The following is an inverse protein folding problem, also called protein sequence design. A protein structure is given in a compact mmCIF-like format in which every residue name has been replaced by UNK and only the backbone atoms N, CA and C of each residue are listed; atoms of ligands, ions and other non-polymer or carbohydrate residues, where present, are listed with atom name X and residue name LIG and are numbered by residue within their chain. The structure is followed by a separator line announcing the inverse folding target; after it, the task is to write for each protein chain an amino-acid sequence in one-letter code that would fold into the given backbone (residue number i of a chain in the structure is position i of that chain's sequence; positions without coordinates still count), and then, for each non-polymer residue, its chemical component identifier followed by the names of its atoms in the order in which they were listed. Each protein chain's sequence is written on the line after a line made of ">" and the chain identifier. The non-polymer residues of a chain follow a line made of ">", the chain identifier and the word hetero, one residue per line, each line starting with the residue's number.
data_IF_905792817113
#
_entry.id   IF_905792817113
#
_cell.length_a   1.000
_cell.length_b   1.000
_cell.length_c   1.000
_cell.angle_alpha   90.00
_cell.angle_beta   90.00
_cell.angle_gamma   90.00
#
_symmetry.space_group_name_H-M   'P 1'
#
loop_
_entity.id
_entity.type
_entity.pdbx_description
1 polymer ?
#
# COMPACT_ATOMS: atom_id res chain seq x y z
N UNK A 1 43.89 52.67 -17.56
CA UNK A 1 42.84 53.51 -17.95
C UNK A 1 42.06 52.45 -16.72
N UNK A 2 41.13 53.39 -15.94
CA UNK A 2 40.04 53.06 -14.71
C UNK A 2 38.62 52.29 -15.39
N UNK A 3 38.20 51.88 -14.73
CA UNK A 3 36.52 51.29 -15.28
C UNK A 3 35.99 49.91 -14.52
N UNK A 4 35.52 51.06 -13.14
CA UNK A 4 34.57 50.14 -12.28
C UNK A 4 33.15 50.18 -13.09
N UNK A 5 33.01 48.93 -12.62
CA UNK A 5 30.86 48.76 -12.03
C UNK A 5 30.41 47.13 -11.42
N UNK A 6 30.55 47.08 -10.48
CA UNK A 6 30.07 45.57 -9.97
C UNK A 6 28.63 45.55 -10.34
N UNK A 7 28.45 44.51 -10.33
CA UNK A 7 27.14 43.68 -9.95
C UNK A 7 27.34 42.32 -9.33
N UNK A 8 27.27 42.34 -7.94
CA UNK A 8 26.83 41.20 -7.30
C UNK A 8 25.28 40.25 -7.52
N UNK A 9 25.11 39.43 -7.91
CA UNK A 9 24.34 38.32 -6.55
C UNK A 9 24.37 37.29 -6.94
N UNK A 10 24.54 36.22 -5.71
CA UNK A 10 24.04 34.81 -5.35
C UNK A 10 24.17 34.01 -6.42
N UNK A 11 25.37 32.90 -5.88
CA UNK A 11 25.40 31.47 -6.02
C UNK A 11 23.87 31.05 -5.01
N UNK A 12 23.75 29.77 -5.33
CA UNK A 12 22.37 29.60 -5.15
C UNK A 12 23.10 28.56 -3.86
N UNK A 13 22.96 28.41 -3.03
CA UNK A 13 23.04 27.10 -1.91
C UNK A 13 22.35 26.30 -2.40
N UNK A 14 22.43 25.17 -3.09
CA UNK A 14 21.73 23.61 -2.81
C UNK A 14 21.86 23.48 -1.31
N UNK A 15 21.24 23.64 -0.71
CA UNK A 15 20.73 22.79 0.96
C UNK A 15 20.00 21.35 0.37
N UNK A 16 21.50 20.39 0.61
CA UNK A 16 20.99 18.90 0.84
C UNK A 16 20.22 18.40 2.18
N UNK A 17 19.20 18.45 2.28
CA UNK A 17 18.27 17.98 3.25
C UNK A 17 18.47 16.68 3.95
N UNK A 18 19.39 15.91 5.08
CA UNK A 18 19.03 14.82 4.88
C UNK A 18 17.93 14.48 5.53
N UNK A 19 16.65 13.89 5.12
CA UNK A 19 15.67 13.12 5.84
C UNK A 19 16.69 12.10 6.75
N UNK A 20 16.31 12.23 8.09
CA UNK A 20 16.84 11.27 9.35
C UNK A 20 15.21 10.67 9.01
N UNK A 21 15.64 9.31 8.55
CA UNK A 21 14.69 8.24 8.68
C UNK A 21 14.82 7.99 10.44
N UNK A 22 13.61 8.04 10.97
CA UNK A 22 13.44 7.50 12.68
C UNK A 22 13.76 6.46 12.71
N UNK A 23 14.89 5.81 12.80
CA UNK A 23 15.10 4.35 13.34
C UNK A 23 14.09 3.83 14.08
N UNK A 24 13.43 2.47 13.68
CA UNK A 24 12.56 1.61 14.27
C UNK A 24 12.91 1.57 15.65
N UNK A 25 12.13 1.74 16.51
CA UNK A 25 12.70 1.61 18.11
C UNK A 25 13.09 -0.16 17.90
N UNK A 26 14.27 -0.59 18.43
CA UNK A 26 14.56 -1.68 18.19
C UNK A 26 13.85 -2.92 19.09
N UNK A 27 12.42 -3.41 18.19
CA UNK A 27 11.47 -4.54 19.15
C UNK A 27 12.56 -5.52 19.36
N UNK A 28 12.61 -5.80 20.68
CA UNK A 28 13.34 -6.75 21.81
C UNK A 28 12.13 -8.47 20.69
N UNK A 29 13.25 -9.32 20.57
CA UNK A 29 13.09 -10.28 19.76
C UNK A 29 11.82 -11.07 20.61
N UNK A 30 10.81 -11.65 20.20
CA UNK A 30 10.01 -12.41 20.66
C UNK A 30 10.11 -13.99 21.05
N UNK A 31 11.05 -14.25 22.39
CA UNK A 31 10.92 -16.01 22.21
C UNK A 31 10.19 -16.74 21.64
N UNK A 32 10.14 -17.59 20.12
CA UNK A 32 9.53 -18.61 20.70
C UNK A 32 8.84 -18.43 18.75
N UNK A 33 7.66 -19.28 18.22
CA UNK A 33 7.52 -19.02 17.31
C UNK A 33 6.65 -17.87 16.96
N UNK A 34 6.70 -17.09 15.72
CA UNK A 34 6.02 -15.54 15.67
C UNK A 34 5.32 -15.71 14.26
N UNK A 35 4.02 -15.35 14.47
CA UNK A 35 3.00 -15.14 13.89
C UNK A 35 2.86 -13.78 13.75
N UNK A 36 2.62 -13.00 12.34
CA UNK A 36 1.74 -11.41 12.73
C UNK A 36 0.73 -11.32 11.29
N UNK A 37 0.24 -11.20 11.59
CA UNK A 37 -0.88 -10.90 10.20
C UNK A 37 -1.62 -9.13 10.07
N UNK A 38 -1.13 -8.52 9.12
CA UNK A 38 -1.60 -7.07 9.23
C UNK A 38 -3.20 -7.14 9.06
N UNK A 39 -4.07 -6.31 9.78
CA UNK A 39 -5.79 -6.34 9.43
C UNK A 39 -5.56 -5.14 8.40
N UNK A 40 -5.31 -6.26 7.36
CA UNK A 40 -5.54 -5.16 6.01
C UNK A 40 -6.72 -5.47 5.24
N UNK A 41 -7.87 -5.01 5.08
CA UNK A 41 -9.08 -5.24 4.23
C UNK A 41 -8.65 -5.72 2.92
N UNK A 42 -9.50 -6.60 2.41
CA UNK A 42 -9.28 -7.56 1.54
C UNK A 42 -10.34 -6.84 0.73
N UNK A 43 -9.74 -6.47 -0.92
CA UNK A 43 -10.52 -5.98 -1.91
C UNK A 43 -10.30 -6.78 -3.24
N UNK A 44 -11.35 -6.83 -4.09
CA UNK A 44 -11.65 -7.08 -5.54
C UNK A 44 -11.12 -6.31 -6.21
N UNK A 45 -10.62 -6.98 -7.10
CA UNK A 45 -9.90 -5.79 -8.79
C UNK A 45 -11.10 -6.12 -9.83
N UNK A 46 -10.92 -5.31 -10.63
CA UNK A 46 -11.28 -5.06 -11.44
C UNK A 46 -10.24 -6.01 -12.67
N UNK A 47 -10.80 -6.95 -13.47
CA UNK A 47 -9.99 -7.25 -14.26
C UNK A 47 -9.74 -6.91 -15.59
N UNK A 48 -10.51 -5.88 -15.63
CA UNK A 48 -10.51 -4.99 -17.15
C UNK A 48 -9.56 -4.15 -17.55
N UNK A 49 -9.15 -3.60 -18.48
CA UNK A 49 -7.79 -2.88 -19.07
C UNK A 49 -6.32 -3.59 -18.06
N UNK A 50 -5.80 -4.22 -18.35
CA UNK A 50 -4.38 -5.06 -18.13
C UNK A 50 -4.33 -4.93 -16.31
N UNK A 51 -5.78 -4.95 -16.08
CA UNK A 51 -6.40 -5.46 -14.35
C UNK A 51 -5.79 -3.77 -13.67
N UNK A 52 -6.72 -4.41 -12.67
CA UNK A 52 -6.47 -2.96 -11.09
C UNK A 52 -5.50 -3.53 -9.84
N UNK A 53 -4.69 -4.45 -9.91
CA UNK A 53 -3.73 -5.36 -8.62
C UNK A 53 -3.08 -3.81 -8.41
N UNK A 54 -2.45 -3.18 -8.56
CA UNK A 54 -1.45 -2.30 -8.10
C UNK A 54 -2.17 -0.78 -7.69
N UNK A 55 -3.44 -0.46 -8.13
CA UNK A 55 -4.40 -0.27 -7.35
C UNK A 55 -5.02 -0.18 -6.24
N UNK A 56 -5.46 -1.71 -6.53
CA UNK A 56 -5.97 -2.55 -5.39
C UNK A 56 -5.48 -2.77 -4.22
N UNK A 57 -4.02 -2.89 -4.17
CA UNK A 57 -3.01 -3.01 -3.84
C UNK A 57 -2.74 -1.52 -2.63
N UNK A 58 -3.18 -0.50 -3.02
CA UNK A 58 -2.71 0.86 -2.54
C UNK A 58 -3.78 1.07 -1.73
N UNK A 59 -5.47 1.09 -2.45
CA UNK A 59 -6.40 0.89 -1.83
C UNK A 59 -6.65 0.59 -0.64
N UNK A 60 -6.18 -0.51 -0.17
CA UNK A 60 -6.27 -1.62 0.83
C UNK A 60 -5.04 -1.26 1.93
N UNK A 61 -3.95 -0.50 1.06
CA UNK A 61 -2.68 -0.12 2.43
C UNK A 61 -3.34 1.69 2.52
N UNK A 62 -4.21 1.99 1.41
CA UNK A 62 -4.78 3.19 2.19
C UNK A 62 -6.28 3.13 3.64
N UNK A 63 -6.81 2.17 3.21
CA UNK A 63 -7.87 1.88 3.88
C UNK A 63 -7.29 1.27 5.58
N UNK A 64 -6.49 0.86 5.43
CA UNK A 64 -4.80 0.92 6.77
C UNK A 64 -4.45 2.21 7.17
N UNK A 65 -4.43 2.43 6.56
CA UNK A 65 -4.29 4.61 6.82
C UNK A 65 -5.01 5.16 6.72
N UNK A 66 -6.40 5.26 7.01
CA UNK A 66 -7.36 5.94 6.99
C UNK A 66 -7.89 6.22 6.18
N UNK A 67 -7.75 5.96 5.00
CA UNK A 67 -8.18 6.81 3.57
C UNK A 67 -8.97 5.78 2.25
N UNK A 68 -10.23 5.79 1.82
CA UNK A 68 -10.71 5.19 0.72
C UNK A 68 -10.72 6.32 -0.35
N UNK A 69 -10.47 5.42 -1.82
CA UNK A 69 -10.71 5.75 -3.01
C UNK A 69 -10.82 4.84 -4.04
N UNK A 70 -11.62 4.90 -4.88
CA UNK A 70 -12.06 4.34 -5.86
C UNK A 70 -10.49 3.31 -7.12
N UNK A 71 -11.07 2.23 -7.85
CA UNK A 71 -9.91 1.84 -8.23
C UNK A 71 -9.40 2.76 -9.56
N UNK A 72 -11.07 3.36 -10.39
CA UNK A 72 -10.33 4.23 -10.91
C UNK A 72 -10.29 5.57 -10.71
N UNK A 73 -10.19 6.05 -9.62
CA UNK A 73 -9.62 7.41 -8.95
C UNK A 73 -8.32 6.76 -8.53
N UNK A 74 -7.64 5.73 -8.01
CA UNK A 74 -6.32 5.31 -7.74
C UNK A 74 -5.83 5.02 -9.30
N UNK A 75 -6.02 4.62 -9.91
CA UNK A 75 -5.40 4.65 -11.35
C UNK A 75 -5.21 5.85 -12.49
N UNK A 76 -6.18 6.85 -11.91
CA UNK A 76 -5.96 8.66 -12.29
C UNK A 76 -5.07 8.80 -11.65
N UNK A 77 -4.46 8.99 -10.32
CA UNK A 77 -3.89 9.40 -9.30
C UNK A 77 -2.06 8.85 -10.14
N UNK A 78 -2.34 7.72 -9.99
CA UNK A 78 -1.05 6.89 -10.59
C UNK A 78 -0.44 7.38 -11.83
N UNK A 79 -1.11 7.49 -12.78
CA UNK A 79 -1.32 7.85 -14.25
C UNK A 79 -1.33 9.42 -14.65
N UNK A 80 -1.91 9.67 -13.65
CA UNK A 80 -2.18 11.61 -13.76
C UNK A 80 -3.22 11.43 -14.81
N UNK A 81 -4.38 11.25 -15.00
CA UNK A 81 -5.38 10.57 -15.51
C UNK A 81 -5.14 10.84 -16.67
N UNK A 82 -4.37 9.64 -17.01
CA UNK A 82 -4.30 8.91 -18.43
C UNK A 82 -5.51 7.95 -18.75
N UNK A 83 -5.63 7.77 -20.02
CA UNK A 83 -6.91 7.03 -20.41
C UNK A 83 -6.88 5.73 -19.92
N UNK A 84 -7.54 5.28 -19.18
CA UNK A 84 -8.02 3.84 -18.12
C UNK A 84 -7.63 3.19 -19.09
N UNK A 85 -8.20 2.71 -19.66
CA UNK A 85 -8.10 1.92 -21.31
C UNK A 85 -6.13 1.87 -21.69
N UNK A 86 -5.78 2.42 -21.50
CA UNK A 86 -4.30 2.60 -22.15
C UNK A 86 -3.14 1.83 -21.33
N UNK A 87 -2.15 1.03 -21.65
CA UNK A 87 -1.32 -0.15 -21.00
C UNK A 87 -0.54 0.65 -20.16
N UNK A 88 -0.22 2.39 -20.45
CA UNK A 88 0.55 2.75 -19.12
C UNK A 88 -0.41 3.50 -18.41
N UNK A 89 -1.34 3.43 -18.54
CA UNK A 89 -1.80 3.54 -16.83
C UNK A 89 -2.10 2.84 -16.14
N UNK A 90 -1.91 1.88 -16.19
CA UNK A 90 -1.47 0.50 -14.75
C UNK A 90 -0.54 1.60 -13.77
N UNK A 91 -0.93 0.89 -12.52
CA UNK A 91 0.06 1.51 -11.40
C UNK A 91 0.69 -0.22 -11.59
N UNK A 92 1.97 0.38 -11.75
CA UNK A 92 3.56 -0.84 -11.31
C UNK A 92 4.21 -0.37 -10.60
N UNK A 93 4.77 -1.50 -9.69
CA UNK A 93 6.34 -1.30 -8.69
C UNK A 93 7.22 -0.95 -9.51
N UNK A 94 7.92 -0.59 -8.85
CA UNK A 94 9.37 0.19 -9.26
C UNK A 94 9.28 0.81 -10.69
N UNK A 95 7.99 1.30 -11.11
CA UNK A 95 7.80 2.40 -12.08
C UNK A 95 7.06 3.74 -11.17
N UNK A 96 5.57 3.70 -11.26
CA UNK A 96 4.53 4.96 -11.06
C UNK A 96 4.25 4.48 -9.20
N UNK A 97 4.37 3.45 -8.75
CA UNK A 97 3.95 3.15 -7.36
C UNK A 97 4.39 4.06 -6.23
N UNK A 98 5.56 4.64 -6.04
CA UNK A 98 6.10 5.64 -5.07
C UNK A 98 5.46 7.28 -5.19
N UNK A 99 5.43 7.59 -6.24
CA UNK A 99 4.70 8.63 -6.74
C UNK A 99 3.46 9.00 -6.74
N UNK A 100 2.39 7.58 -6.63
CA UNK A 100 1.24 6.93 -6.30
C UNK A 100 0.84 7.36 -5.13
N UNK A 101 1.72 6.49 -4.51
CA UNK A 101 1.40 6.74 -2.98
C UNK A 101 1.77 8.16 -2.13
N UNK A 102 2.27 8.89 -2.69
CA UNK A 102 3.19 10.33 -2.54
C UNK A 102 1.89 10.89 -2.75
N UNK A 103 0.81 10.53 -3.67
CA UNK A 103 -0.23 11.65 -4.22
C UNK A 103 -1.30 11.54 -3.56
N UNK A 104 -1.12 10.03 -2.72
CA UNK A 104 -2.20 9.51 -1.96
C UNK A 104 -2.05 10.22 -0.53
N UNK A 105 -1.04 10.71 -0.05
CA UNK A 105 -0.42 11.23 1.20
C UNK A 105 -0.04 10.14 2.09
N UNK A 106 0.67 8.73 1.47
CA UNK A 106 1.45 7.99 2.36
C UNK A 106 3.04 7.97 2.27
N UNK A 107 3.54 7.46 3.45
CA UNK A 107 4.80 7.14 3.00
C UNK A 107 5.09 5.89 2.58
N UNK A 108 5.93 5.79 1.52
CA UNK A 108 6.56 4.73 1.09
C UNK A 108 7.77 4.13 0.76
N UNK A 109 8.01 3.13 0.94
CA UNK A 109 9.65 2.62 1.09
C UNK A 109 9.58 1.55 -0.35
N UNK A 110 10.15 1.58 -0.84
CA UNK A 110 10.22 0.97 -2.58
C UNK A 110 11.29 -0.40 -1.90
N UNK A 111 11.35 -1.35 -2.03
CA UNK A 111 12.83 -1.92 -2.31
C UNK A 111 13.59 -1.59 -3.41
N UNK A 112 15.07 -0.99 -3.45
CA UNK A 112 15.86 -0.27 -3.92
C UNK A 112 16.76 -1.90 -4.57
N UNK A 113 17.10 -2.82 -4.04
CA UNK A 113 17.92 -3.83 -4.02
C UNK A 113 19.12 -2.89 -3.35
N UNK A 114 20.15 -3.75 -3.58
CA UNK A 114 21.77 -3.32 -3.65
C UNK A 114 22.91 -4.22 -4.23
N UNK A 115 24.07 -3.68 -4.18
CA UNK A 115 24.85 -5.19 -4.95
C UNK A 115 25.15 -6.58 -4.38
N UNK A 116 24.53 -7.10 -5.05
CA UNK A 116 24.47 -8.92 -4.79
C UNK A 116 23.21 -8.65 -3.76
N UNK A 117 21.97 -8.11 -3.64
CA UNK A 117 21.15 -8.18 -3.18
C UNK A 117 20.53 -9.51 -3.94
N UNK A 118 19.55 -10.69 -3.63
CA UNK A 118 18.91 -11.56 -4.30
C UNK A 118 17.57 -11.68 -3.47
N UNK A 119 16.60 -12.53 -4.16
CA UNK A 119 15.04 -12.54 -3.43
C UNK A 119 15.11 -13.06 -2.11
N UNK A 120 16.23 -13.79 -1.58
CA UNK A 120 16.09 -14.13 -0.06
C UNK A 120 16.30 -12.47 0.81
N UNK A 121 17.44 -11.70 0.65
CA UNK A 121 17.37 -10.17 0.83
C UNK A 121 16.21 -9.73 0.98
N UNK A 122 15.24 -10.07 -0.56
CA UNK A 122 14.24 -9.23 -0.61
C UNK A 122 12.79 -10.11 0.26
N UNK A 123 13.14 -11.40 0.76
CA UNK A 123 11.97 -11.45 1.22
C UNK A 123 12.38 -11.05 3.15
N UNK A 124 13.49 -10.93 3.18
CA UNK A 124 13.61 -10.79 4.25
C UNK A 124 13.46 -9.21 4.65
N UNK A 125 13.80 -8.40 3.65
CA UNK A 125 13.27 -6.88 3.64
C UNK A 125 11.68 -6.34 3.91
N UNK A 126 10.80 -7.86 3.07
CA UNK A 126 8.94 -7.75 3.40
C UNK A 126 8.97 -8.43 4.98
N UNK A 127 9.18 -9.38 5.23
CA UNK A 127 9.38 -10.08 6.42
C UNK A 127 9.84 -8.57 7.38
N UNK A 128 11.23 -7.83 7.25
CA UNK A 128 10.80 -6.90 8.07
C UNK A 128 9.94 -5.69 8.34
N UNK A 129 9.03 -5.67 6.89
CA UNK A 129 8.11 -4.42 7.22
C UNK A 129 6.87 -5.06 7.83
N UNK A 130 6.56 -6.54 7.05
CA UNK A 130 5.30 -7.32 7.66
C UNK A 130 5.49 -7.34 9.45
N UNK A 131 6.36 -7.28 9.79
CA UNK A 131 6.72 -7.36 11.17
C UNK A 131 6.56 -6.13 11.66
N UNK A 132 7.05 -4.64 11.09
CA UNK A 132 6.63 -3.55 11.44
C UNK A 132 5.19 -3.13 11.65
N UNK A 133 4.04 -3.83 10.90
CA UNK A 133 2.78 -3.80 10.64
C UNK A 133 2.83 -3.21 9.56
N UNK A 134 3.74 -2.90 8.53
CA UNK A 134 3.54 -1.88 7.59
C UNK A 134 2.46 -3.59 6.20
N UNK A 135 1.59 -2.43 5.97
CA UNK A 135 0.99 -3.22 4.27
C UNK A 135 2.34 -3.23 3.32
N UNK A 136 2.74 -4.01 3.00
CA UNK A 136 3.57 -4.39 1.63
C UNK A 136 2.73 -5.10 0.33
N UNK A 137 3.27 -4.28 -0.89
CA UNK A 137 3.15 -4.76 -1.94
C UNK A 137 4.05 -5.67 -2.36
N UNK A 138 4.04 -6.52 -3.40
CA UNK A 138 4.62 -7.35 -4.10
C UNK A 138 4.63 -7.89 -5.20
N UNK A 139 5.55 -8.14 -6.67
CA UNK A 139 5.25 -8.41 -7.63
C UNK A 139 5.48 -9.81 -7.82
N UNK A 140 4.43 -10.46 -8.28
CA UNK A 140 4.76 -12.23 -8.54
C UNK A 140 4.18 -12.60 -9.88
N UNK A 141 5.29 -13.60 -10.02
CA UNK A 141 4.20 -14.89 -11.44
C UNK A 141 3.16 -15.30 -11.36
N UNK A 142 2.48 -15.20 -11.98
CA UNK A 142 1.45 -16.40 -11.86
C UNK A 142 1.91 -17.54 -12.85
N UNK A 143 0.96 -18.85 -12.41
CA UNK A 143 1.19 -19.65 -13.17
C UNK A 143 0.03 -19.71 -14.44
N UNK A 144 0.63 -18.84 -15.43
CA UNK A 144 -0.34 -18.92 -16.75
C UNK A 144 -0.97 -19.84 -17.54
N UNK A 145 -0.30 -21.20 -17.02
CA UNK A 145 -0.69 -22.78 -17.07
C UNK A 145 -2.20 -22.85 -17.04
N UNK A 146 -2.29 -22.56 -15.31
CA UNK A 146 -3.30 -22.52 -14.80
C UNK A 146 -4.47 -21.25 -15.14
N UNK A 147 -3.92 -20.15 -15.66
CA UNK A 147 -4.93 -18.87 -15.87
C UNK A 147 -5.37 -18.89 -17.21
N UNK A 148 -4.62 -19.26 -17.67
CA UNK A 148 -5.03 -19.05 -19.54
C UNK A 148 -4.73 -20.50 -20.68
N UNK A 149 -4.63 -21.47 -19.76
CA UNK A 149 -4.42 -22.93 -20.51
C UNK A 149 -3.39 -23.53 -21.34
N UNK A 150 -2.08 -22.02 -21.44
CA UNK A 150 -0.83 -22.20 -22.59
C UNK A 150 -0.48 -23.26 -22.03
N UNK A 151 0.56 -23.90 -23.40
CA UNK A 151 2.18 -24.62 -23.33
C UNK A 151 3.00 -24.19 -23.41
N UNK A 152 3.10 -22.51 -23.20
CA UNK A 152 4.14 -21.63 -23.50
C UNK A 152 4.78 -21.92 -21.68
N UNK A 153 6.20 -22.66 -21.44
CA UNK A 153 6.65 -22.43 -20.11
C UNK A 153 7.02 -20.84 -19.91
N UNK A 154 7.57 -20.27 -20.96
CA UNK A 154 8.22 -18.51 -20.92
C UNK A 154 6.53 -17.31 -21.07
N UNK A 155 5.69 -17.90 -20.84
CA UNK A 155 4.83 -17.28 -21.10
C UNK A 155 4.29 -15.92 -19.69
N UNK A 156 4.29 -15.06 -19.76
CA UNK A 156 3.97 -13.71 -18.82
C UNK A 156 5.17 -13.09 -18.71
N UNK A 157 5.22 -11.88 -18.24
CA UNK A 157 5.60 -10.61 -18.02
C UNK A 157 7.44 -11.45 -17.42
N UNK A 158 8.41 -10.77 -17.97
CA UNK A 158 10.04 -10.90 -17.34
C UNK A 158 10.07 -10.81 -16.06
N UNK A 159 9.47 -9.77 -15.26
CA UNK A 159 9.63 -9.03 -14.07
C UNK A 159 8.72 -9.34 -13.53
N UNK A 160 7.17 -9.49 -13.45
CA UNK A 160 6.09 -10.16 -12.79
C UNK A 160 4.79 -10.02 -13.16
N UNK A 161 3.76 -10.78 -13.00
CA UNK A 161 2.77 -10.56 -13.99
C UNK A 161 1.42 -10.11 -13.05
N UNK A 162 1.32 -10.30 -11.77
CA UNK A 162 0.68 -9.41 -10.68
C UNK A 162 0.97 -8.65 -9.51
N UNK A 163 0.54 -8.24 -8.84
CA UNK A 163 0.96 -7.26 -7.59
C UNK A 163 0.05 -7.83 -6.50
N UNK A 164 0.40 -8.19 -5.64
CA UNK A 164 -0.01 -8.96 -4.71
C UNK A 164 0.20 -7.81 -3.15
N UNK A 165 -0.90 -7.85 -2.63
CA UNK A 165 -1.12 -7.33 -0.86
C UNK A 165 -0.78 -8.70 0.02
N UNK A 166 0.84 -8.46 0.58
CA UNK A 166 0.96 -9.50 1.87
C UNK A 166 0.69 -8.85 3.26
N UNK A 167 0.22 -9.80 3.98
CA UNK A 167 -0.96 -9.54 5.24
C UNK A 167 -0.36 -9.90 6.23
N UNK A 168 0.48 -11.33 5.88
CA UNK A 168 1.42 -11.56 7.25
C UNK A 168 2.19 -12.17 6.81
N UNK A 169 3.47 -12.73 8.14
CA UNK A 169 4.18 -13.72 7.69
C UNK A 169 4.46 -14.30 9.33
N UNK A 170 4.41 -15.65 8.97
CA UNK A 170 4.81 -16.79 9.94
C UNK A 170 6.13 -17.49 10.00
N UNK A 171 7.03 -17.84 11.32
CA UNK A 171 7.94 -18.35 11.37
C UNK A 171 7.99 -19.07 12.87
N UNK A 172 8.83 -20.29 12.28
CA UNK A 172 9.03 -21.16 13.67
C UNK A 172 9.92 -20.33 14.86
N UNK A 173 10.59 -18.94 14.17
CA UNK A 173 11.86 -18.80 14.77
C UNK A 173 11.35 -17.29 15.38
N UNK A 174 12.33 -16.48 16.51
CA UNK A 174 12.00 -15.52 16.76
C UNK A 174 12.39 -14.03 15.39
N UNK A 175 11.50 -13.09 15.40
CA UNK A 175 11.81 -12.55 14.49
C UNK A 175 12.78 -10.85 15.29
N UNK A 176 13.65 -10.65 14.47
CA UNK A 176 14.67 -9.46 14.89
C UNK A 176 13.61 -8.08 13.93
N UNK A 177 14.38 -7.16 13.98
CA UNK A 177 14.14 -6.19 12.80
C UNK A 177 15.53 -5.65 12.82
N UNK A 178 16.65 -5.57 11.71
CA UNK A 178 15.65 -5.94 10.80
C UNK A 178 15.67 -7.45 10.91
N UNK A 179 14.80 -8.23 10.25
CA UNK A 179 14.71 -9.67 9.95
C UNK A 179 15.31 -10.51 9.40
N UNK A 180 15.82 -11.93 9.76
CA UNK A 180 16.46 -12.77 9.06
C UNK A 180 15.71 -14.04 7.92
N UNK A 181 15.76 -13.85 6.84
CA UNK A 181 15.28 -15.19 5.75
C UNK A 181 15.60 -16.40 6.41
N UNK A 182 14.39 -16.79 6.13
CA UNK A 182 14.27 -18.61 6.47
C UNK A 182 13.59 -19.14 5.66
N UNK A 183 14.27 -20.35 4.87
CA UNK A 183 13.11 -20.71 3.98
C UNK A 183 11.85 -21.02 4.30
N UNK A 184 11.82 -21.66 5.87
CA UNK A 184 10.58 -22.38 6.00
C UNK A 184 9.84 -20.99 6.31
N UNK A 185 10.16 -20.06 6.96
CA UNK A 185 9.09 -18.99 6.64
C UNK A 185 7.54 -18.84 5.84
N UNK A 186 6.61 -18.70 6.49
CA UNK A 186 5.86 -18.33 5.46
C UNK A 186 5.09 -17.12 5.61
N UNK A 187 4.88 -16.83 4.14
CA UNK A 187 4.72 -16.01 3.68
C UNK A 187 2.88 -15.86 3.24
N UNK A 188 1.80 -14.88 4.26
CA UNK A 188 0.76 -14.40 3.59
C UNK A 188 0.52 -13.37 2.69
N UNK A 189 -0.59 -13.55 1.64
CA UNK A 189 -0.76 -12.36 0.59
C UNK A 189 -2.27 -12.38 0.33
N UNK A 190 -2.81 -11.53 -0.54
CA UNK A 190 -3.86 -11.57 -1.20
C UNK A 190 -3.53 -11.07 -2.59
N UNK A 191 -4.35 -11.93 -3.06
CA UNK A 191 -4.49 -11.83 -4.90
C UNK A 191 -5.21 -10.69 -4.96
N UNK A 192 -5.79 -10.12 -4.23
CA UNK A 192 -7.21 -9.79 -4.38
C UNK A 192 -8.19 -9.86 -5.64
N UNK A 193 -8.52 -11.45 -5.25
CA UNK A 193 -9.53 -12.16 -5.38
C UNK A 193 -9.65 -12.45 -6.87
N UNK A 194 -8.24 -12.71 -7.91
CA UNK A 194 -8.36 -12.50 -8.80
C UNK A 194 -8.14 -14.04 -9.15
N UNK A 195 -7.36 -14.84 -8.76
CA UNK A 195 -7.83 -16.58 -8.75
C UNK A 195 -9.11 -17.02 -8.13
N UNK A 196 -9.99 -17.04 -9.10
CA UNK A 196 -11.34 -18.17 -8.68
C UNK A 196 -11.92 -18.79 -9.63
N UNK A 197 -11.07 -20.19 -9.68
CA UNK A 197 -11.59 -21.51 -10.73
C UNK A 197 -12.87 -21.44 -10.20
N UNK A 198 -13.45 -21.36 -8.97
CA UNK A 198 -14.60 -22.05 -9.02
C UNK A 198 -15.84 -20.86 -8.82
N UNK A 199 -15.80 -19.81 -9.06
CA UNK A 199 -16.16 -18.60 -9.14
C UNK A 199 -16.31 -18.14 -8.07
N UNK A 200 -15.54 -18.28 -6.86
CA UNK A 200 -15.06 -17.91 -5.84
C UNK A 200 -14.13 -17.37 -5.06
N UNK A 201 -13.60 -15.78 -4.72
CA UNK A 201 -12.77 -15.75 -4.57
C UNK A 201 -12.14 -16.05 -3.21
N UNK A 202 -10.32 -16.57 -3.16
CA UNK A 202 -9.78 -16.75 -2.05
C UNK A 202 -9.30 -15.59 -0.83
N UNK A 203 -8.87 -14.82 -1.61
CA UNK A 203 -7.85 -13.76 -1.11
C UNK A 203 -7.08 -14.21 -0.54
N UNK A 204 -6.80 -15.10 0.04
CA UNK A 204 -5.62 -15.07 1.10
C UNK A 204 -4.75 -16.32 0.56
N UNK A 205 -3.32 -16.66 0.11
CA UNK A 205 -2.33 -17.61 -0.75
C UNK A 205 -1.55 -17.07 0.20
N UNK A 206 -0.95 -18.48 0.93
CA UNK A 206 0.23 -19.28 1.92
C UNK A 206 1.67 -19.79 1.02
N UNK A 207 2.76 -19.14 1.31
CA UNK A 207 3.69 -20.20 0.36
C UNK A 207 4.94 -19.65 1.69
N UNK A 208 5.39 -20.75 1.88
CA UNK A 208 7.10 -21.04 2.77
C UNK A 208 8.18 -20.50 1.70
N UNK A 209 8.80 -19.22 2.22
CA UNK A 209 9.73 -18.50 1.52
C UNK A 209 10.73 -19.31 0.56
N UNK A 210 11.12 -20.80 0.43
CA UNK A 210 12.03 -21.39 -0.59
C UNK A 210 11.20 -22.02 -1.42
N UNK A 211 9.63 -22.17 -1.23
CA UNK A 211 9.24 -23.13 -2.27
C UNK A 211 8.79 -21.66 -2.91
N UNK A 212 8.49 -20.59 -2.36
CA UNK A 212 7.81 -19.68 -3.45
C UNK A 212 8.65 -19.02 -4.49
N UNK A 213 10.00 -19.15 -4.49
CA UNK A 213 10.58 -18.73 -5.50
C UNK A 213 10.63 -19.78 -6.52
N UNK A 214 11.05 -19.16 -7.69
CA UNK A 214 10.48 -19.87 -9.10
C UNK A 214 11.46 -19.40 -10.08
N UNK A 215 12.02 -19.86 -11.07
CA UNK A 215 12.43 -19.11 -12.26
C UNK A 215 10.57 -19.09 -13.32
N UNK A 216 10.47 -18.26 -14.37
CA UNK A 216 9.80 -18.58 -15.42
C UNK A 216 8.89 -19.77 -15.36
N UNK A 217 9.95 -20.32 -16.38
CA UNK A 217 9.90 -21.90 -16.53
C UNK A 217 9.07 -22.08 -15.59
N UNK A 218 9.88 -22.46 -14.69
CA UNK A 218 9.07 -23.09 -13.31
C UNK A 218 8.14 -22.36 -12.55
N UNK A 219 7.68 -21.36 -12.69
CA UNK A 219 5.83 -20.58 -12.42
C UNK A 219 5.21 -21.26 -13.13
N UNK A 220 5.37 -21.79 -14.31
CA UNK A 220 4.71 -22.17 -15.50
C UNK A 220 4.45 -23.50 -15.53
N UNK A 221 5.28 -24.12 -14.15
CA UNK A 221 5.21 -26.08 -14.28
C UNK A 221 3.81 -26.78 -14.25
N UNK A 222 3.16 -27.63 -14.40
CA UNK A 222 2.11 -27.93 -14.31
C UNK A 222 1.50 -28.40 -12.78
N UNK A 223 2.67 -29.14 -11.80
CA UNK A 223 2.20 -29.11 -10.67
C UNK A 223 2.55 -28.07 -9.81
N UNK A 224 2.87 -26.59 -10.70
CA UNK A 224 3.66 -25.39 -9.51
C UNK A 224 2.29 -24.79 -9.11
N UNK A 225 2.57 -24.31 -7.72
CA UNK A 225 0.90 -23.41 -7.42
C UNK A 225 1.16 -22.28 -8.22
N UNK A 226 -0.21 -22.00 -7.97
CA UNK A 226 -1.08 -20.36 -8.75
C UNK A 226 0.06 -19.47 -8.77
N UNK A 227 0.76 -19.18 -7.65
CA UNK A 227 1.71 -17.96 -7.63
C UNK A 227 3.08 -18.10 -7.26
N UNK A 228 4.26 -17.65 -7.81
CA UNK A 228 5.38 -17.62 -7.30
C UNK A 228 6.09 -16.21 -7.15
N UNK A 229 7.29 -16.73 -6.56
CA UNK A 229 8.21 -15.06 -6.42
C UNK A 229 9.33 -14.90 -7.79
N UNK A 230 9.73 -14.66 -8.47
CA UNK A 230 10.86 -14.17 -9.21
C UNK A 230 12.02 -14.78 -8.65
N UNK A 231 12.80 -15.91 -8.95
CA UNK A 231 13.97 -16.18 -8.10
C UNK A 231 15.33 -15.60 -9.21
N UNK A 232 16.39 -14.81 -7.81
CA UNK A 232 17.21 -13.90 -8.51
C UNK A 232 17.07 -12.53 -8.48
N UNK A 233 17.30 -11.98 -9.12
CA UNK A 233 17.23 -10.39 -9.11
C UNK A 233 15.97 -9.87 -9.74
N UNK A 234 15.45 -8.55 -9.41
CA UNK A 234 14.78 -7.73 -9.90
C UNK A 234 13.36 -8.02 -8.92
N UNK A 235 13.03 -8.45 -7.73
CA UNK A 235 12.03 -8.42 -7.26
C UNK A 235 11.85 -7.16 -7.38
N UNK A 236 10.67 -6.79 -7.50
CA UNK A 236 9.54 -5.36 -7.19
C UNK A 236 8.61 -5.38 -5.73
N UNK A 237 9.06 -4.39 -4.93
CA UNK A 237 8.10 -4.39 -3.57
C UNK A 237 8.03 -2.83 -2.85
N UNK A 238 7.28 -2.34 -2.53
CA UNK A 238 6.59 -1.04 -2.14
C UNK A 238 5.72 -1.24 -0.73
N UNK A 239 6.69 -1.01 0.39
CA UNK A 239 6.18 -0.99 1.90
C UNK A 239 5.31 0.48 2.17
N UNK A 240 4.33 0.73 2.43
CA UNK A 240 3.83 1.65 3.29
C UNK A 240 3.42 1.65 4.42
N UNK A 241 4.57 2.32 4.52
CA UNK A 241 5.13 2.56 6.19
C UNK A 241 4.25 3.85 7.03
N UNK A 242 3.75 4.49 6.77
CA UNK A 242 2.71 5.35 7.33
C UNK A 242 1.56 6.50 6.64
N UNK A 243 1.21 7.27 7.05
CA UNK A 243 1.22 8.73 5.86
C UNK A 243 1.90 9.77 6.27
N UNK A 244 1.72 10.40 5.29
CA UNK A 244 3.04 11.84 4.77
C UNK A 244 2.18 12.77 6.16
N UNK A 245 3.12 12.74 7.88
CA UNK A 245 2.76 13.25 8.78
C UNK A 245 4.16 14.50 9.13
N UNK A 246 4.05 15.54 9.04
CA UNK A 246 5.50 16.28 8.97
C UNK A 246 5.95 16.54 10.61
N UNK A 247 4.94 16.64 11.45
CA UNK A 247 4.85 17.23 12.88
C UNK A 247 4.67 16.01 13.56
N UNK A 248 4.40 14.40 13.00
CA UNK A 248 4.30 12.97 13.83
C UNK A 248 3.40 13.18 14.89
N UNK A 249 2.30 14.13 14.58
CA UNK A 249 1.09 14.12 15.97
C UNK A 249 -0.25 13.05 15.68
N UNK A 250 0.00 12.86 14.07
CA UNK A 250 -1.21 12.05 13.96
C UNK A 250 -1.38 10.88 14.68
N UNK A 251 -2.83 10.48 14.92
CA UNK A 251 -3.10 9.12 15.59
C UNK A 251 -3.67 8.09 14.55
N UNK A 252 -3.24 6.60 14.43
CA UNK A 252 -3.67 6.06 13.09
C UNK A 252 -5.44 5.64 13.45
N UNK A 253 -5.61 6.14 12.39
CA UNK A 253 -6.95 5.97 11.50
C UNK A 253 -6.93 4.44 10.57
N UNK A 254 -7.78 3.76 10.77
CA UNK A 254 -8.15 2.70 9.90
C UNK A 254 -9.71 2.65 9.40
N UNK A 255 -10.02 2.26 7.96
CA UNK A 255 -11.24 2.43 7.24
C UNK A 255 -11.70 1.34 6.97
N UNK A 256 -12.28 0.57 6.94
CA UNK A 256 -13.21 -1.06 6.48
C UNK A 256 -14.38 -0.17 5.94
N UNK A 257 -14.70 -1.08 4.70
CA UNK A 257 -15.75 -0.63 3.70
C UNK A 257 -16.87 -1.99 4.09
N UNK A 258 -18.31 -1.55 3.34
CA UNK A 258 -19.43 -2.49 4.07
C UNK A 258 -19.18 -3.77 2.79
N UNK A 259 -18.59 -2.99 1.47
CA UNK A 259 -18.04 -4.12 0.38
C UNK A 259 -16.73 -4.58 0.18
N UNK A 260 -16.51 -5.29 -0.52
CA UNK A 260 -14.83 -5.69 -0.84
C UNK A 260 -14.88 -5.13 -2.86
N UNK A 261 -16.03 -5.52 -3.50
CA UNK A 261 -15.87 -5.13 -4.62
C UNK A 261 -16.38 -3.73 -5.23
N UNK A 262 -15.98 -3.14 -6.21
CA UNK A 262 -16.76 -1.69 -6.71
C UNK A 262 -17.42 -2.27 -7.49
N UNK A 263 -18.46 -2.21 -8.02
CA UNK A 263 -19.80 -2.60 -8.61
C UNK A 263 -20.54 -1.22 -9.34
N UNK A 264 -20.75 -1.02 -10.67
CA UNK A 264 -20.23 -2.19 -11.60
C UNK A 264 -18.63 -2.17 -11.78
N UNK A 265 -18.53 -3.35 -12.33
CA UNK A 265 -16.67 -3.01 -13.00
C UNK A 265 -16.60 -2.08 -14.08
N UNK A 266 -15.35 -1.83 -13.98
CA UNK A 266 -15.29 -1.19 -15.15
C UNK A 266 -15.37 -2.24 -16.54
N UNK A 267 -15.19 -1.57 -17.66
CA UNK A 267 -15.98 -3.18 -19.09
C UNK A 267 -14.47 -2.61 -19.48
N UNK A 268 -14.01 -3.95 -19.54
CA UNK A 268 -12.27 -4.11 -20.74
C UNK A 268 -12.90 -3.08 -22.15
N UNK A 269 -11.53 -2.15 -22.10
CA UNK A 269 -11.47 -1.22 -23.35
C UNK A 269 -12.38 -0.12 -23.05
N UNK A 270 -12.86 0.24 -21.68
CA UNK A 270 -13.32 1.40 -21.36
C UNK A 270 -12.73 2.42 -20.69
N UNK A 271 -12.89 3.39 -20.99
CA UNK A 271 -12.62 4.62 -20.25
C UNK A 271 -13.41 5.64 -19.43
N UNK A 272 -14.87 5.30 -19.38
CA UNK A 272 -15.93 6.07 -18.97
C UNK A 272 -15.83 5.74 -16.84
N UNK A 273 -15.76 6.35 -16.31
CA UNK A 273 -16.22 6.33 -15.09
C UNK A 273 -16.97 5.33 -14.47
N UNK A 274 -17.03 4.28 -13.68
CA UNK A 274 -18.02 3.26 -13.56
C UNK A 274 -19.36 3.74 -12.17
N UNK A 275 -20.55 3.65 -12.59
CA UNK A 275 -21.60 4.07 -12.04
C UNK A 275 -21.42 4.52 -10.61
N UNK A 276 -21.82 5.60 -9.45
CA UNK A 276 -21.18 5.40 -8.36
C UNK A 276 -22.31 4.30 -7.37
N UNK A 277 -22.23 3.87 -6.65
CA UNK A 277 -23.09 3.63 -5.68
C UNK A 277 -22.89 3.94 -4.12
N UNK A 278 -23.87 3.07 -3.49
CA UNK A 278 -23.84 3.85 -2.07
C UNK A 278 -22.55 3.05 -1.47
N UNK A 279 -21.77 3.30 -0.47
CA UNK A 279 -20.79 2.43 0.82
C UNK A 279 -20.72 2.86 1.41
N UNK A 280 -21.00 2.13 2.74
CA UNK A 280 -20.19 2.80 4.32
C UNK A 280 -19.26 2.13 4.56
N UNK A 281 -18.23 3.52 5.22
CA UNK A 281 -16.90 3.27 5.93
C UNK A 281 -17.23 3.28 7.39
N UNK A 282 -16.92 2.20 7.86
CA UNK A 282 -16.13 2.01 9.37
C UNK A 282 -14.93 2.86 9.36
N UNK A 283 -15.14 3.83 10.51
CA UNK A 283 -13.76 4.85 10.53
C UNK A 283 -13.55 4.19 12.20
N UNK A 284 -12.00 4.15 12.18
CA UNK A 284 -11.75 3.43 13.54
C UNK A 284 -10.67 4.15 13.78
N UNK A 285 -10.25 5.48 14.86
CA UNK A 285 -9.01 5.75 15.37
C UNK A 285 -9.14 5.30 16.83
N UNK A 286 -7.91 5.24 16.83
CA UNK A 286 -7.04 4.45 17.97
C UNK A 286 -6.03 5.07 18.65
N UNK A 287 -5.15 4.52 19.81
CA UNK A 287 -4.57 5.59 20.54
C UNK A 287 -5.05 6.85 21.41
N UNK A 288 -6.01 7.15 21.47
CA UNK A 288 -6.83 8.32 22.63
C UNK A 288 -6.28 7.73 23.69
N UNK A 289 -5.77 8.78 24.50
CA UNK A 289 -5.92 9.07 25.67
C UNK A 289 -6.67 9.69 26.58
N UNK A 290 -7.05 9.14 28.06
CA UNK A 290 -8.00 9.83 28.94
C UNK A 290 -8.17 11.32 29.27
N UNK A 291 -8.50 12.03 29.01
CA UNK A 291 -8.26 13.56 29.26
C UNK A 291 -7.75 14.25 28.49
N UNK A 292 -7.62 14.01 26.54
CA UNK A 292 -6.46 14.33 25.89
C UNK A 292 -7.73 14.68 24.87
N UNK A 293 -8.10 15.81 24.49
CA UNK A 293 -9.17 16.39 23.43
C UNK A 293 -7.88 16.22 21.69
N UNK A 294 -9.03 15.71 21.54
CA UNK A 294 -8.83 15.08 19.59
C UNK A 294 -9.49 16.10 18.20
N UNK A 295 -9.34 16.17 17.26
CA UNK A 295 -10.18 16.49 16.10
C UNK A 295 -9.55 15.64 15.04
N UNK A 296 -10.73 14.34 14.64
CA UNK A 296 -10.83 13.47 13.38
C UNK A 296 -11.58 15.04 11.90
N UNK A 297 -10.39 15.02 11.39
CA UNK A 297 -11.01 15.27 9.97
C UNK A 297 -11.10 14.60 8.89
N UNK A 298 -11.86 15.01 7.76
CA UNK A 298 -12.53 14.16 6.45
C UNK A 298 -12.09 15.43 5.77
N UNK A 299 -11.35 14.24 4.50
CA UNK A 299 -11.45 15.12 3.14
C UNK A 299 -11.36 14.68 2.15
N UNK A 300 -12.17 15.56 1.11
CA UNK A 300 -12.56 15.05 0.21
C UNK A 300 -11.98 14.25 -1.15
N UNK A 301 -11.03 14.89 -1.13
CA UNK A 301 -10.05 14.87 -2.40
C UNK A 301 -8.49 15.11 -1.49
N UNK A 302 -7.48 14.33 -2.24
CA UNK A 302 -6.20 14.35 -1.67
C UNK A 302 -5.35 15.65 -1.98
N UNK A 303 -6.15 16.18 -2.57
CA UNK A 303 -5.55 17.76 -2.63
C UNK A 303 -5.65 18.49 -1.65
N UNK A 304 -6.36 18.46 -0.72
CA UNK A 304 -7.11 18.85 0.39
C UNK A 304 -6.38 18.93 1.45
N UNK A 305 -5.64 17.25 1.26
CA UNK A 305 -5.09 16.75 2.63
C UNK A 305 -3.65 17.50 2.87
N UNK A 306 -3.61 18.21 4.29
CA UNK A 306 -2.14 18.71 4.68
C UNK A 306 -1.36 17.75 5.20
N UNK A 307 -0.29 17.78 4.85
CA UNK A 307 1.11 17.18 5.60
C UNK A 307 1.49 17.16 6.51
N UNK A 308 1.43 18.34 7.71
CA UNK A 308 1.29 19.55 8.87
C UNK A 308 0.33 20.24 9.07
N UNK A 309 0.61 20.67 10.13
CA UNK A 309 -0.32 21.36 11.26
C UNK A 309 -1.86 21.20 10.49
N UNK A 310 -2.24 19.76 10.93
CA UNK A 310 -3.75 19.87 10.87
C UNK A 310 -4.65 20.45 11.50
N UNK A 311 -4.59 21.19 12.51
CA UNK A 311 -5.14 22.13 13.05
C UNK A 311 -4.93 23.41 12.43
N UNK A 312 -4.35 23.81 12.15
CA UNK A 312 -4.00 24.89 11.60
C UNK A 312 -4.55 24.98 9.87
N UNK A 313 -4.35 23.83 9.47
CA UNK A 313 -5.32 23.73 8.06
C UNK A 313 -6.42 23.27 8.26
N UNK A 314 -7.12 23.32 9.65
CA UNK A 314 -8.71 22.82 9.86
C UNK A 314 -10.16 23.35 8.45
N UNK A 315 -9.71 24.28 8.08
CA UNK A 315 -10.85 24.78 6.69
C UNK A 315 -10.60 23.85 5.54
N UNK A 316 -9.48 23.42 5.48
CA UNK A 316 -9.41 22.51 4.37
C UNK A 316 -10.34 21.30 4.12
N UNK A 317 -10.31 20.70 5.41
CA UNK A 317 -11.50 19.37 5.72
C UNK A 317 -13.30 20.10 5.61
N UNK A 318 -13.57 19.30 4.96
CA UNK A 318 -14.90 19.25 4.45
C UNK A 318 -16.18 18.67 6.14
N UNK A 319 -15.43 17.76 6.53
CA UNK A 319 -15.93 17.54 7.70
C UNK A 319 -14.78 17.13 8.93
N UNK A 320 -15.30 17.53 10.55
CA UNK A 320 -14.72 17.02 11.32
C UNK A 320 -15.32 16.70 12.88
N UNK A 321 -14.70 16.08 13.16
CA UNK A 321 -15.75 15.76 15.15
C UNK A 321 -14.59 15.70 15.81
N UNK A 322 -15.10 16.29 17.13
CA UNK A 322 -14.12 16.44 18.41
C UNK A 322 -14.70 15.18 19.32
N UNK A 323 -13.64 14.66 19.13
CA UNK A 323 -13.44 13.02 20.03
C UNK A 323 -12.73 13.56 21.74
N UNK A 324 -12.94 12.46 22.70
CA UNK A 324 -12.69 12.61 23.95
C UNK A 324 -12.08 11.28 24.10
N UNK A 325 -10.86 11.25 24.76
CA UNK A 325 -10.53 9.81 25.14
C UNK A 325 -11.19 8.98 26.76
N UNK A 326 -11.97 9.76 27.20
CA UNK A 326 -12.82 9.71 28.27
C UNK A 326 -13.65 8.14 28.40
N UNK A 327 -13.79 8.02 27.17
CA UNK A 327 -14.80 6.53 26.81
C UNK A 327 -13.46 5.44 26.24
N UNK A 328 -12.27 5.63 26.47
CA UNK A 328 -11.63 4.39 25.90
C UNK A 328 -10.38 4.91 25.24
N UNK A 329 -9.16 3.89 24.97
CA UNK A 329 -8.75 4.54 23.63
C UNK A 329 -9.10 4.45 22.53
N UNK A 330 -10.14 4.21 21.84
CA UNK A 330 -10.77 3.89 20.78
C UNK A 330 -11.40 4.45 20.08
N UNK A 331 -11.92 5.30 19.12
CA UNK A 331 -13.28 5.71 18.83
C UNK A 331 -13.62 5.27 17.06
N UNK A 332 -14.96 4.56 17.18
CA UNK A 332 -15.13 4.13 16.48
C UNK A 332 -16.53 5.32 15.29
N UNK A 333 -17.03 5.24 14.11
CA UNK A 333 -17.85 5.67 13.80
C UNK A 333 -18.69 5.32 12.23
N UNK A 334 -19.98 5.30 11.56
CA UNK A 334 -20.34 4.44 10.73
C UNK A 334 -19.97 6.15 9.59
N UNK A 335 -19.82 6.30 8.24
CA UNK A 335 -20.21 6.82 7.21
C UNK A 335 -20.24 6.64 6.18
N UNK A 336 -22.01 7.11 5.43
CA UNK A 336 -22.39 6.38 3.79
C UNK A 336 -21.46 8.12 3.21
N UNK A 337 -21.19 6.86 2.12
CA UNK A 337 -20.49 8.09 1.04
C UNK A 337 -20.35 7.11 -0.46
N UNK A 338 -20.41 7.70 -1.20
CA UNK A 338 -20.58 7.02 -2.92
C UNK A 338 -19.47 6.56 -3.33
N UNK A 339 -19.56 5.77 -3.83
CA UNK A 339 -18.00 4.58 -4.16
C UNK A 339 -16.85 5.21 -5.12
N UNK A 340 -17.93 6.38 -5.98
CA UNK A 340 -16.93 7.28 -6.73
C UNK A 340 -16.49 8.93 -5.81
N UNK A 341 -16.52 8.42 -4.39
CA UNK A 341 -16.10 9.76 -3.69
C UNK A 341 -14.40 9.12 -3.15
N UNK A 342 -13.57 9.98 -2.98
CA UNK A 342 -12.57 10.19 -2.23
C UNK A 342 -12.56 10.33 -0.47
N UNK A 343 -12.61 9.77 0.57
CA UNK A 343 -12.77 10.43 1.91
C UNK A 343 -11.58 9.99 2.28
N UNK A 344 -10.67 10.53 3.10
CA UNK A 344 -8.91 10.64 3.98
C UNK A 344 -9.75 11.05 4.88
N UNK A 345 -9.48 10.12 6.36
CA UNK A 345 -9.56 10.97 7.69
C UNK A 345 -7.81 11.28 8.05
N UNK A 346 -7.89 11.77 9.09
CA UNK A 346 -6.80 12.32 9.92
C UNK A 346 -6.97 12.44 11.39
N UNK A 347 -6.66 12.53 12.42
CA UNK A 347 -6.61 12.03 13.93
C UNK A 347 -5.70 12.87 14.18
N UNK A 348 -5.49 14.10 14.97
CA UNK A 348 -4.94 14.58 15.82
C UNK A 348 -5.16 15.35 17.25
N UNK A 349 -4.24 15.58 18.30
CA UNK A 349 -4.79 16.13 19.47
C UNK A 349 -4.90 17.92 19.11
N UNK A 350 -6.08 18.20 19.79
CA UNK A 350 -6.28 19.57 19.81
C UNK A 350 -5.09 20.12 19.79
N UNK A 351 -3.93 19.59 20.62
CA UNK A 351 -2.48 20.86 20.70
C UNK A 351 -1.73 20.94 19.76
N UNK A 352 -1.94 19.46 18.54
CA UNK A 352 -1.08 19.93 17.65
C UNK A 352 -1.36 21.15 17.16
N UNK A 353 -0.05 21.63 16.21
CA UNK A 353 -0.41 22.73 15.13
C UNK A 353 -1.58 22.71 14.08
#
# INVERSE_FOLDING_TARGET
>A
MSGFHSLLKQGARLAQWALLAALPAVHAAQAGPYTHANDIPARQQWTANYGYCGEVGLISAGLYYGQYVSQYDARALASRNRDQAAQGSQLLLGVNDTAAAARMHLQAVPWKGGPGADTNAFLAWVKTHVASSHPVLIGVYENLRLFEDTDDDDAGDAQYDHIVSVTGVSSTRPVTIPAAYAADDVLTFSDHGLWSPNGKPDYRYRYAFGAFQATRQEANAQDRAVYSLPRGVGNHGLAITGIIDRDGQALPVRVATSANDEQPAMPEGGSARPASRPLTLTVTVSGLKPGVPYTLYRYDSFQAVPEAAFNGNASKASKQWKLRGDGGSTYTMQESIRSDQVAVYRAVPDSAP
#
